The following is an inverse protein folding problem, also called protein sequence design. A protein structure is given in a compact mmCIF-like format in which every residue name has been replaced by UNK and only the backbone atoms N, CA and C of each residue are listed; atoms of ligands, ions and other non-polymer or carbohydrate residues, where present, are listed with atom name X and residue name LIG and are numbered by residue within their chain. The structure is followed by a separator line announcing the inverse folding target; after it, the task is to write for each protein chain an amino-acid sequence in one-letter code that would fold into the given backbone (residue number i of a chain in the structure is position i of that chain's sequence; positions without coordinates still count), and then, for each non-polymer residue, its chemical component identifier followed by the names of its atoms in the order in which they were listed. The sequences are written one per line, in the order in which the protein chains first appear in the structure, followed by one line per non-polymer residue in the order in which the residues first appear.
data_IF_543883258465
#
_entry.id   IF_543883258465
#
_cell.length_a   1.000
_cell.length_b   1.000
_cell.length_c   1.000
_cell.angle_alpha   90.00
_cell.angle_beta   90.00
_cell.angle_gamma   90.00
#
_symmetry.space_group_name_H-M   'P 1'
#
loop_
_entity.id
_entity.type
_entity.pdbx_description
1 polymer ?
#
# COMPACT_ATOMS: atom_id res chain seq x y z
N UNK A 1 -6.52 28.50 21.17
CA UNK A 1 -5.67 27.58 21.60
C UNK A 1 -6.30 26.26 21.17
N UNK A 2 -7.27 26.03 21.65
CA UNK A 2 -7.85 24.67 21.07
C UNK A 2 -8.04 24.20 19.54
N UNK A 3 -8.06 25.42 18.43
CA UNK A 3 -7.87 25.34 17.10
C UNK A 3 -6.46 24.42 16.98
N UNK A 4 -5.42 25.28 17.38
CA UNK A 4 -4.40 24.41 16.91
C UNK A 4 -3.65 23.60 17.61
N UNK A 5 -4.21 23.20 18.78
CA UNK A 5 -4.17 21.19 19.07
C UNK A 5 -4.81 20.32 18.06
N UNK A 6 -5.92 20.55 17.51
CA UNK A 6 -6.41 19.69 17.26
C UNK A 6 -6.20 20.12 15.33
N UNK A 7 -5.51 20.87 14.88
CA UNK A 7 -5.02 20.58 13.89
C UNK A 7 -3.61 19.81 14.05
N UNK A 8 -2.78 19.85 14.90
CA UNK A 8 -1.81 19.79 15.54
C UNK A 8 -1.86 18.32 15.46
N UNK A 9 -2.95 17.57 16.13
CA UNK A 9 -3.24 16.36 16.74
C UNK A 9 -3.64 15.31 15.13
N UNK A 10 -4.53 16.27 14.19
CA UNK A 10 -4.88 15.81 12.90
C UNK A 10 -3.39 15.75 12.06
N UNK A 11 -2.60 16.28 12.23
CA UNK A 11 -1.29 16.34 11.19
C UNK A 11 -0.44 15.33 11.79
N UNK A 12 -0.72 14.81 13.42
CA UNK A 12 0.36 13.47 13.56
C UNK A 12 -0.67 12.38 13.51
N UNK A 13 -1.43 12.28 13.00
CA UNK A 13 -2.61 11.40 12.63
C UNK A 13 -2.21 11.03 11.17
N UNK A 14 -2.13 12.26 10.33
CA UNK A 14 -1.70 12.17 9.20
C UNK A 14 -0.74 11.41 8.43
N UNK A 15 -0.02 11.75 9.28
CA UNK A 15 1.98 10.92 9.22
C UNK A 15 2.02 10.04 9.89
N UNK A 16 0.71 9.48 10.65
CA UNK A 16 0.70 8.06 11.16
C UNK A 16 0.72 7.26 10.11
N UNK A 17 -0.41 7.53 9.69
CA UNK A 17 -1.47 6.90 8.53
C UNK A 17 0.21 6.77 7.12
N UNK A 18 0.57 7.36 6.81
CA UNK A 18 1.31 8.06 5.38
C UNK A 18 2.40 6.52 6.06
N UNK A 19 3.16 6.88 7.50
CA UNK A 19 4.33 6.15 7.73
C UNK A 19 3.93 4.53 7.64
N UNK A 20 2.33 4.31 8.66
CA UNK A 20 2.23 2.90 8.20
C UNK A 20 2.03 2.20 6.86
N UNK A 21 1.64 3.34 5.53
CA UNK A 21 1.76 2.69 4.47
C UNK A 21 3.22 2.49 3.56
N UNK A 22 4.37 3.60 3.93
CA UNK A 22 5.37 3.22 3.55
C UNK A 22 6.21 1.89 4.23
N UNK A 23 5.78 1.62 5.42
CA UNK A 23 5.70 0.39 6.12
C UNK A 23 5.81 -0.98 5.00
N UNK A 24 4.41 -0.82 4.80
CA UNK A 24 3.90 -1.80 3.82
C UNK A 24 4.25 -1.73 2.33
N UNK A 25 4.72 -0.58 1.75
CA UNK A 25 5.76 -0.49 0.62
C UNK A 25 6.68 -1.25 0.99
N UNK A 26 7.60 -1.29 1.73
CA UNK A 26 8.63 -1.30 2.27
C UNK A 26 8.98 -2.77 2.38
N UNK A 27 7.77 -3.27 3.18
CA UNK A 27 8.03 -4.77 2.92
C UNK A 27 7.86 -5.52 1.81
N UNK A 28 6.96 -4.67 0.74
CA UNK A 28 6.27 -5.16 -0.23
C UNK A 28 7.51 -5.19 -1.04
N UNK A 29 8.36 -4.41 -1.06
CA UNK A 29 9.57 -4.07 -2.01
C UNK A 29 10.61 -4.97 -1.51
N UNK A 30 10.83 -5.17 -0.18
CA UNK A 30 11.81 -5.97 0.40
C UNK A 30 11.59 -7.51 -0.05
N UNK A 31 10.48 -8.04 0.04
CA UNK A 31 9.63 -9.64 -0.12
C UNK A 31 10.24 -9.84 -1.73
N UNK A 32 9.65 -8.61 -2.38
CA UNK A 32 10.03 -8.76 -3.90
C UNK A 32 11.19 -8.65 -4.82
N UNK A 33 12.13 -8.30 -4.28
CA UNK A 33 13.29 -7.86 -4.18
C UNK A 33 14.14 -9.37 -3.94
N UNK A 34 14.18 -9.58 -2.48
CA UNK A 34 14.00 -11.02 -2.15
C UNK A 34 13.84 -12.38 -3.19
N UNK A 35 12.46 -12.13 -3.84
CA UNK A 35 11.92 -13.35 -4.36
C UNK A 35 12.43 -13.30 -5.49
N UNK A 36 12.73 -12.01 -6.34
CA UNK A 36 13.44 -12.22 -7.23
C UNK A 36 14.70 -12.49 -7.22
N UNK A 37 15.65 -11.92 -6.85
CA UNK A 37 16.96 -12.61 -6.96
C UNK A 37 16.48 -14.38 -6.57
N UNK A 38 16.22 -14.72 -5.83
CA UNK A 38 15.67 -16.04 -5.83
C UNK A 38 15.34 -16.86 -6.58
N UNK A 39 14.05 -16.29 -7.60
CA UNK A 39 13.78 -16.82 -8.45
C UNK A 39 14.65 -16.55 -10.18
N UNK A 40 15.29 -15.38 -10.32
CA UNK A 40 16.47 -15.59 -11.28
C UNK A 40 17.33 -16.66 -11.23
N UNK A 41 18.00 -16.77 -10.14
CA UNK A 41 19.13 -17.18 -10.06
C UNK A 41 19.61 -18.30 -9.24
N UNK A 42 18.80 -19.01 -8.50
CA UNK A 42 18.49 -20.38 -8.14
C UNK A 42 16.94 -21.23 -9.10
N UNK A 43 16.19 -20.62 -9.65
CA UNK A 43 14.96 -21.09 -10.87
C UNK A 43 13.97 -21.45 -9.92
N UNK A 44 14.01 -20.52 -9.24
CA UNK A 44 12.75 -20.95 -7.78
C UNK A 44 11.33 -20.87 -8.19
N UNK A 45 10.48 -22.09 -8.24
CA UNK A 45 9.14 -22.01 -9.00
C UNK A 45 8.31 -22.63 -7.58
N UNK A 46 7.37 -21.51 -7.37
CA UNK A 46 6.95 -22.39 -6.30
C UNK A 46 5.37 -22.57 -6.76
N UNK A 47 4.99 -23.68 -6.72
CA UNK A 47 3.58 -24.66 -7.39
C UNK A 47 2.24 -24.19 -5.91
N UNK A 48 1.04 -23.38 -5.90
CA UNK A 48 0.40 -23.24 -4.59
C UNK A 48 -0.84 -24.08 -4.98
N UNK A 49 -1.33 -23.91 -6.31
CA UNK A 49 -2.65 -24.79 -5.90
C UNK A 49 -3.06 -25.34 -7.67
N UNK A 50 -3.15 -27.24 -7.50
CA UNK A 50 -3.07 -27.54 -8.94
C UNK A 50 -1.57 -27.15 -10.04
N UNK A 51 -2.10 -26.02 -11.07
CA UNK A 51 -1.59 -26.13 -12.35
C UNK A 51 -1.28 -24.65 -12.01
N UNK A 52 -1.65 -23.73 -10.88
CA UNK A 52 -0.84 -22.85 -10.26
C UNK A 52 0.80 -22.21 -9.89
N UNK A 53 1.21 -22.50 -11.17
CA UNK A 53 2.86 -21.65 -10.72
C UNK A 53 3.33 -20.46 -10.67
N UNK A 54 3.71 -19.90 -9.59
CA UNK A 54 4.40 -18.64 -9.63
C UNK A 54 5.84 -19.15 -9.65
N UNK A 55 6.12 -17.43 -10.31
CA UNK A 55 7.86 -17.61 -10.42
C UNK A 55 7.92 -16.22 -10.65
N UNK A 56 9.29 -15.39 -10.16
CA UNK A 56 9.74 -14.49 -10.23
C UNK A 56 10.73 -14.32 -11.79
N UNK A 57 11.07 -16.05 -12.29
CA UNK A 57 11.98 -15.77 -13.15
C UNK A 57 11.62 -14.74 -14.56
N UNK A 58 12.37 -14.03 -14.78
CA UNK A 58 12.38 -13.10 -15.99
C UNK A 58 13.16 -12.99 -16.81
N UNK A 59 12.96 -13.34 -18.28
CA UNK A 59 13.46 -14.19 -19.07
C UNK A 59 13.95 -12.89 -20.31
N UNK A 60 14.30 -13.19 -20.95
CA UNK A 60 14.51 -12.19 -22.39
C UNK A 60 12.81 -12.01 -23.40
N UNK A 61 12.26 -13.25 -22.86
CA UNK A 61 11.25 -13.99 -23.61
C UNK A 61 10.10 -12.93 -22.62
N UNK A 62 10.35 -12.42 -21.28
CA UNK A 62 9.50 -12.49 -20.51
C UNK A 62 9.33 -13.46 -19.05
N UNK A 63 8.32 -13.16 -18.45
CA UNK A 63 7.75 -13.89 -17.26
C UNK A 63 7.43 -15.32 -17.90
N UNK A 64 8.17 -16.67 -17.20
CA UNK A 64 7.68 -18.30 -17.56
C UNK A 64 6.57 -18.25 -16.73
N UNK A 65 6.21 -17.84 -15.62
CA UNK A 65 5.01 -18.41 -15.30
C UNK A 65 4.16 -16.58 -15.07
N UNK A 66 3.03 -16.62 -14.03
CA UNK A 66 2.58 -15.51 -12.72
C UNK A 66 3.78 -14.90 -11.89
N UNK A 67 3.64 -13.52 -11.95
CA UNK A 67 4.62 -13.17 -11.25
C UNK A 67 4.14 -13.06 -9.44
N UNK A 68 4.76 -13.29 -8.48
CA UNK A 68 3.98 -13.26 -7.44
C UNK A 68 4.06 -12.39 -6.68
N UNK A 69 4.33 -11.42 -7.07
CA UNK A 69 4.05 -9.78 -6.99
C UNK A 69 2.76 -9.15 -7.06
N UNK A 70 2.55 -9.90 -8.61
CA UNK A 70 0.93 -9.32 -8.65
C UNK A 70 0.01 -9.39 -8.70
N UNK A 71 -0.28 -10.39 -7.02
CA UNK A 71 -1.47 -10.50 -5.61
C UNK A 71 -1.29 -9.26 -5.03
N UNK A 72 -0.10 -9.19 -4.61
CA UNK A 72 0.41 -7.94 -3.30
C UNK A 72 0.34 -6.78 -4.00
N UNK A 73 0.33 -6.21 -5.14
CA UNK A 73 0.06 -5.08 -5.95
C UNK A 73 -0.77 -4.38 -5.58
N UNK A 74 -2.06 -5.23 -5.83
CA UNK A 74 -3.33 -4.90 -5.84
C UNK A 74 -3.89 -4.39 -4.56
N UNK A 75 -3.18 -5.09 -3.48
CA UNK A 75 -3.52 -4.64 -1.95
C UNK A 75 -2.92 -3.28 -1.56
N UNK A 76 -1.62 -3.10 -2.35
CA UNK A 76 -0.86 -2.16 -2.32
C UNK A 76 -1.39 -0.85 -2.96
N UNK A 77 -2.01 -0.93 -4.27
CA UNK A 77 -3.21 0.08 -4.84
C UNK A 77 -4.32 0.36 -4.34
N UNK A 78 -4.81 -0.37 -3.32
CA UNK A 78 -6.08 0.00 -2.48
C UNK A 78 -5.55 0.53 -0.97
N UNK A 79 -4.52 0.07 -0.79
CA UNK A 79 -4.13 1.34 0.79
C UNK A 79 -3.44 2.31 -0.09
N UNK A 80 -2.64 2.32 -1.47
CA UNK A 80 -2.85 4.01 -1.52
C UNK A 80 -3.81 4.99 -1.78
N UNK A 81 -5.07 4.14 -2.43
CA UNK A 81 -6.35 5.16 -2.77
C UNK A 81 -6.76 5.42 -1.38
N UNK A 82 -6.79 4.43 -0.55
CA UNK A 82 -7.21 4.56 1.09
C UNK A 82 -6.46 5.91 1.34
N UNK A 83 -4.82 6.44 1.58
CA UNK A 83 -4.10 7.00 2.09
C UNK A 83 -4.27 8.07 1.61
N UNK A 84 -4.09 8.57 0.13
CA UNK A 84 -3.54 9.63 -0.49
C UNK A 84 -5.10 10.11 -1.43
N UNK A 85 -6.06 9.02 -1.93
CA UNK A 85 -6.72 9.99 -2.82
C UNK A 85 -8.04 10.33 -1.74
N UNK A 86 -8.27 9.13 -0.92
CA UNK A 86 -9.72 9.09 -0.01
C UNK A 86 -9.58 10.31 0.72
N UNK A 87 -8.50 10.39 1.20
CA UNK A 87 -8.51 11.96 2.14
C UNK A 87 -8.18 13.49 1.36
N UNK A 88 -7.56 13.27 0.20
CA UNK A 88 -7.67 14.50 -0.85
C UNK A 88 -9.41 14.53 -1.32
N UNK A 89 -9.36 13.58 -1.74
CA UNK A 89 -11.34 14.11 -2.43
C UNK A 89 -12.57 14.26 -1.42
N UNK A 90 -12.22 14.00 -0.59
CA UNK A 90 -13.49 13.60 0.60
C UNK A 90 -12.79 14.24 1.51
N UNK A 91 -12.11 14.83 2.02
CA UNK A 91 -11.38 15.31 3.23
C UNK A 91 -11.74 16.64 3.40
N UNK A 92 -12.17 17.52 2.62
CA UNK A 92 -12.52 18.86 2.66
C UNK A 92 -14.17 18.74 3.21
N UNK A 93 -14.79 17.61 2.77
CA UNK A 93 -16.48 17.66 3.10
C UNK A 93 -16.30 16.96 3.64
N UNK A 94 -16.09 16.00 4.58
CA UNK A 94 -15.71 15.36 6.33
C UNK A 94 -15.03 16.18 7.42
N UNK A 95 -14.23 17.02 6.92
CA UNK A 95 -13.61 18.36 7.77
C UNK A 95 -14.53 19.44 7.99
N UNK A 96 -15.45 19.94 6.64
CA UNK A 96 -16.78 20.51 7.18
C UNK A 96 -17.52 20.23 7.76
N UNK A 97 -17.80 18.77 7.43
CA UNK A 97 -18.98 18.71 8.52
C UNK A 97 -19.22 18.64 9.74
N UNK A 98 -17.34 17.58 10.21
CA UNK A 98 -16.89 17.90 11.69
C UNK A 98 -16.72 19.12 12.16
N UNK A 99 -16.67 20.66 11.62
CA UNK A 99 -16.35 21.62 12.06
C UNK A 99 -18.11 21.90 12.38
N UNK A 100 -18.41 21.70 11.24
CA UNK A 100 -20.48 22.07 11.77
C UNK A 100 -20.43 21.49 13.11
N UNK A 101 -20.39 20.36 13.35
CA UNK A 101 -20.74 19.65 14.05
C UNK A 101 -20.69 20.22 15.63
N UNK A 102 -19.04 20.39 15.10
CA UNK A 102 -18.32 21.24 16.70
C UNK A 102 -19.13 22.83 16.96
N UNK A 103 -19.73 23.31 16.17
CA UNK A 103 -19.85 24.83 16.42
C UNK A 103 -21.47 24.70 16.07
N UNK A 104 -22.07 24.06 16.03
CA UNK A 104 -24.14 23.69 16.32
C UNK A 104 -23.75 23.05 17.77
N UNK A 105 -23.05 22.51 18.32
CA UNK A 105 -23.09 21.84 19.58
C UNK A 105 -22.65 22.80 20.40
#
# INVERSE_FOLDING_TARGET
MELSKIKLLKAKQRVAEIRQFYKHVMTYLLFNFAFMYLGNFYGVKIRIYADFIVSNKFTADGFEYYPLWFIWGVFLILDTIKVFVIPSFFGSRWEAKKIKELTEK
#
